data_IF_705630670710
#
_entry.id   IF_705630670710
#
_cell.length_a   1.000
_cell.length_b   1.000
_cell.length_c   1.000
_cell.angle_alpha   90.00
_cell.angle_beta   90.00
_cell.angle_gamma   90.00
#
_symmetry.space_group_name_H-M   'P 1'
#
loop_
_entity.id
_entity.type
_entity.pdbx_description
1 polymer ?
#
# COMPACT_ATOMS: atom_id res chain seq x y z
N UNK A 1 -3.45 -0.75 28.48
CA UNK A 1 -4.23 -2.41 27.81
C UNK A 1 -2.63 -2.58 26.75
N UNK A 2 -2.36 -4.01 26.77
CA UNK A 2 -1.16 -4.99 26.18
C UNK A 2 -2.00 -4.62 24.70
N UNK A 3 -1.67 -4.22 23.85
CA UNK A 3 -2.43 -4.74 22.50
C UNK A 3 -1.48 -5.75 21.62
N UNK A 4 -1.87 -7.24 21.86
CA UNK A 4 -0.99 -8.11 21.91
C UNK A 4 -0.98 -8.37 20.52
N UNK A 5 -1.69 -8.63 19.44
CA UNK A 5 -2.43 -8.09 18.57
C UNK A 5 -1.37 -7.55 17.70
N UNK A 6 -1.21 -5.94 18.05
CA UNK A 6 -0.44 -5.33 17.45
C UNK A 6 0.61 -5.38 17.30
N UNK A 7 1.00 -5.81 18.78
CA UNK A 7 2.28 -6.02 18.83
C UNK A 7 2.92 -7.22 18.37
N UNK A 8 2.19 -8.05 17.92
CA UNK A 8 2.19 -9.39 16.76
C UNK A 8 2.89 -8.88 15.46
N UNK A 9 2.07 -8.04 15.27
CA UNK A 9 2.06 -7.42 13.41
C UNK A 9 2.85 -6.37 13.31
N UNK A 10 3.62 -5.56 14.62
CA UNK A 10 4.34 -4.56 14.46
C UNK A 10 5.83 -5.03 13.76
N UNK A 11 6.07 -4.88 12.85
CA UNK A 11 7.32 -4.17 12.15
C UNK A 11 8.30 -3.39 13.05
N UNK A 12 9.04 -3.50 13.73
CA UNK A 12 10.49 -2.89 13.94
C UNK A 12 11.02 -2.12 13.08
N UNK A 13 10.94 -1.13 13.15
CA UNK A 13 11.95 -0.46 11.98
C UNK A 13 11.63 -0.19 10.70
N UNK A 14 10.29 -0.79 10.49
CA UNK A 14 10.13 -0.79 9.07
C UNK A 14 10.44 0.61 8.32
N UNK A 15 9.87 1.83 8.83
CA UNK A 15 10.10 3.31 8.71
C UNK A 15 11.31 3.06 8.31
N UNK A 16 12.07 3.42 9.27
CA UNK A 16 13.42 3.34 8.82
C UNK A 16 14.14 2.94 7.28
N UNK A 17 13.79 1.66 7.57
CA UNK A 17 14.29 1.10 6.60
C UNK A 17 13.80 1.52 5.02
N UNK A 18 12.93 1.40 4.88
CA UNK A 18 12.09 2.61 4.15
C UNK A 18 12.58 3.73 3.70
N UNK A 19 12.77 4.63 4.53
CA UNK A 19 13.32 5.95 4.52
C UNK A 19 15.08 5.63 3.90
N UNK A 20 15.46 4.67 4.39
CA UNK A 20 16.99 4.60 4.06
C UNK A 20 16.94 4.02 2.44
N UNK A 21 15.62 3.16 1.74
CA UNK A 21 16.08 2.70 0.97
C UNK A 21 15.78 3.75 -0.37
N UNK A 22 14.95 4.94 0.12
CA UNK A 22 14.02 6.27 -0.85
C UNK A 22 15.68 6.61 -0.90
N UNK A 23 15.97 7.36 -0.02
CA UNK A 23 17.45 8.13 0.31
C UNK A 23 18.56 7.46 -0.69
N UNK A 24 18.86 5.80 -0.43
CA UNK A 24 19.20 5.41 -1.80
C UNK A 24 19.38 5.48 -3.09
N UNK A 25 17.95 5.79 -3.67
CA UNK A 25 17.36 5.96 -4.87
C UNK A 25 17.58 7.57 -5.08
N UNK A 26 18.01 8.29 -3.97
CA UNK A 26 17.88 9.71 -4.26
C UNK A 26 16.78 10.44 -4.23
N UNK A 27 15.57 9.29 -3.34
CA UNK A 27 14.16 10.21 -3.32
C UNK A 27 13.77 10.67 -1.88
N UNK A 28 13.15 11.22 -1.42
CA UNK A 28 12.64 12.00 0.22
C UNK A 28 11.05 11.67 0.04
N UNK A 29 10.81 11.68 1.07
CA UNK A 29 9.18 11.47 1.30
C UNK A 29 8.52 12.67 0.63
N UNK A 30 8.65 13.59 0.19
CA UNK A 30 8.12 14.99 -0.28
C UNK A 30 8.41 14.86 -2.07
N UNK A 31 9.43 13.32 -2.20
CA UNK A 31 9.89 13.49 -4.45
C UNK A 31 9.15 11.71 -4.49
N UNK A 32 9.46 10.99 -3.50
CA UNK A 32 9.24 9.78 -3.85
C UNK A 32 7.44 9.87 -4.25
N UNK A 33 7.59 8.53 -5.68
CA UNK A 33 6.13 8.56 -6.29
C UNK A 33 5.63 6.81 -5.70
N UNK A 34 4.40 6.84 -6.20
CA UNK A 34 3.32 5.43 -5.77
C UNK A 34 4.32 4.64 -6.87
N UNK A 35 5.02 5.12 -7.40
CA UNK A 35 5.50 3.43 -8.49
C UNK A 35 7.04 3.50 -7.81
N UNK A 36 7.84 4.38 -6.83
CA UNK A 36 9.09 4.61 -6.54
C UNK A 36 8.60 3.12 -5.26
N UNK A 37 7.62 3.54 -4.44
CA UNK A 37 7.30 2.53 -3.45
C UNK A 37 6.69 1.02 -3.40
N UNK A 38 6.62 0.74 -4.83
CA UNK A 38 5.66 -0.62 -5.21
C UNK A 38 6.59 -1.50 -4.69
N UNK A 39 7.96 -1.61 -4.88
CA UNK A 39 8.55 -2.90 -4.62
C UNK A 39 8.36 -3.53 -3.08
N UNK A 40 7.83 -2.18 -2.07
CA UNK A 40 8.30 -2.69 -0.60
C UNK A 40 6.67 -2.51 -0.35
N UNK A 41 5.54 -1.58 -0.90
CA UNK A 41 4.38 -1.60 -0.36
C UNK A 41 3.35 -2.56 -1.30
N UNK A 42 3.56 -3.22 -1.67
CA UNK A 42 3.04 -4.28 -2.84
C UNK A 42 3.38 -5.44 -2.62
N UNK A 43 4.05 -6.35 -2.01
CA UNK A 43 4.91 -7.27 -1.36
C UNK A 43 3.57 -8.61 -1.58
N UNK A 44 2.53 -8.29 -1.62
CA UNK A 44 1.49 -9.55 -1.75
C UNK A 44 1.84 -10.31 -3.29
N UNK A 45 1.13 -11.48 -2.72
CA UNK A 45 1.42 -12.37 -4.44
C UNK A 45 0.66 -11.91 -4.87
N UNK A 46 1.40 -12.06 -6.31
CA UNK A 46 0.81 -11.48 -7.86
C UNK A 46 1.21 -9.81 -7.71
N UNK A 47 1.53 -9.41 -6.86
CA UNK A 47 1.92 -7.66 -6.62
C UNK A 47 0.90 -7.07 -7.32
N UNK A 48 1.23 -6.07 -8.10
CA UNK A 48 0.34 -4.97 -9.25
C UNK A 48 -0.70 -5.37 -10.18
N UNK A 49 0.32 -6.87 -10.69
CA UNK A 49 -0.68 -7.23 -11.67
C UNK A 49 -1.37 -8.22 -10.94
N UNK A 50 -1.78 -8.87 -9.96
CA UNK A 50 -2.99 -9.36 -9.42
C UNK A 50 -3.65 -7.86 -9.05
N UNK A 51 -3.31 -6.90 -8.48
CA UNK A 51 -4.39 -5.58 -8.15
C UNK A 51 -5.15 -5.22 -9.94
N UNK A 52 -4.24 -5.29 -10.52
CA UNK A 52 -4.81 -4.61 -11.65
C UNK A 52 -6.17 -5.41 -12.41
N UNK A 53 -5.77 -6.79 -12.56
CA UNK A 53 -6.49 -7.91 -12.63
C UNK A 53 -7.80 -7.92 -12.09
N UNK A 54 -7.83 -7.56 -11.03
CA UNK A 54 -9.31 -7.49 -9.80
C UNK A 54 -9.72 -6.45 -10.65
N UNK A 55 -8.89 -5.12 -10.16
CA UNK A 55 -10.01 -4.35 -10.67
C UNK A 55 -10.23 -4.12 -11.87
N UNK A 56 -10.21 -4.75 -13.10
CA UNK A 56 -10.68 -4.93 -14.35
C UNK A 56 -11.54 -6.09 -14.38
N UNK A 57 -11.87 -6.96 -13.43
CA UNK A 57 -12.53 -8.29 -13.10
C UNK A 57 -13.98 -7.72 -12.34
N UNK A 58 -13.59 -6.40 -11.46
CA UNK A 58 -14.82 -5.95 -10.87
C UNK A 58 -15.46 -4.41 -11.57
N UNK A 59 -14.54 -4.13 -12.93
CA UNK A 59 -15.05 -3.16 -13.64
C UNK A 59 -14.84 -1.69 -12.81
N UNK A 60 -13.72 -1.81 -11.84
CA UNK A 60 -13.57 -0.44 -10.90
C UNK A 60 -13.00 0.72 -12.31
N UNK A 61 -14.22 2.16 -11.39
CA UNK A 61 -14.25 3.10 -11.80
C UNK A 61 -13.49 4.49 -11.23
N UNK A 62 -13.67 5.54 -11.03
CA UNK A 62 -13.37 6.89 -10.76
C UNK A 62 -14.24 6.80 -9.26
N UNK A 63 -15.61 6.41 -9.85
CA UNK A 63 -16.71 6.68 -9.23
C UNK A 63 -17.63 5.03 -8.22
N UNK A 64 -15.92 4.61 -8.39
CA UNK A 64 -16.24 3.44 -7.23
C UNK A 64 -15.53 3.57 -5.85
N UNK A 65 -16.66 2.86 -5.12
CA UNK A 65 -15.99 3.03 -3.40
C UNK A 65 -15.28 1.58 -2.89
N UNK A 66 -14.07 1.64 -2.62
CA UNK A 66 -13.11 -0.04 -2.60
C UNK A 66 -12.90 0.17 -0.80
N UNK A 67 -12.76 -1.03 -0.88
CA UNK A 67 -12.30 -1.14 1.00
C UNK A 67 -10.91 -2.39 0.66
N UNK A 68 -10.04 -1.91 1.29
CA UNK A 68 -8.98 -2.61 1.11
C UNK A 68 -8.96 -3.28 3.08
N UNK A 69 -8.66 -4.61 3.26
CA UNK A 69 -8.88 -5.03 4.44
C UNK A 69 -7.67 -5.70 4.57
N UNK A 70 -6.82 -5.32 5.99
CA UNK A 70 -5.61 -5.96 6.09
C UNK A 70 -4.74 -5.05 4.69
N UNK A 71 -4.48 -3.78 4.37
CA UNK A 71 -4.18 -2.74 4.06
C UNK A 71 -2.82 -2.17 4.27
N UNK A 72 -2.00 -2.81 4.98
CA UNK A 72 -0.66 -2.76 5.67
C UNK A 72 -0.27 -0.71 5.61
N UNK A 73 0.40 -0.87 5.04
CA UNK A 73 1.29 0.54 4.99
C UNK A 73 0.44 0.94 3.60
N UNK A 74 -0.46 0.57 3.07
CA UNK A 74 -1.75 0.86 1.85
C UNK A 74 -1.02 1.25 0.75
N UNK A 75 -0.07 0.03 0.19
CA UNK A 75 0.56 0.07 -1.40
C UNK A 75 -0.91 -0.07 -2.25
N UNK A 76 -1.83 -1.25 -1.78
CA UNK A 76 -2.49 -1.35 -3.06
C UNK A 76 -3.72 -0.22 -3.22
N UNK A 77 -4.00 0.26 -1.62
CA UNK A 77 -5.20 1.40 -1.91
C UNK A 77 -4.26 2.81 -2.51
N UNK A 78 -3.01 3.00 -2.20
CA UNK A 78 -2.25 4.58 -3.15
C UNK A 78 -2.43 3.84 -4.71
N UNK A 79 -1.54 2.63 -4.73
CA UNK A 79 -1.57 2.25 -5.94
C UNK A 79 -3.37 2.72 -7.07
N UNK A 80 -4.04 1.85 -6.27
CA UNK A 80 -5.70 1.90 -7.18
C UNK A 80 -5.72 3.23 -7.20
N UNK A 81 -5.74 4.02 -5.95
CA UNK A 81 -6.12 5.36 -6.04
C UNK A 81 -5.66 6.06 -7.69
N UNK A 82 -4.55 5.98 -7.33
CA UNK A 82 -3.97 6.66 -8.76
C UNK A 82 -3.78 6.39 -9.75
N UNK A 83 -4.22 4.92 -10.22
CA UNK A 83 -3.99 4.51 -11.39
C UNK A 83 -5.71 4.24 -11.84
N UNK A 84 -6.71 3.96 -11.37
CA UNK A 84 -8.26 3.87 -11.25
C UNK A 84 -8.95 5.08 -11.09
N UNK A 85 -8.60 6.18 -10.06
CA UNK A 85 -9.40 6.66 -9.84
C UNK A 85 -9.76 6.84 -8.67
N UNK A 86 -10.59 5.76 -8.24
CA UNK A 86 -11.41 5.05 -6.91
C UNK A 86 -11.00 5.69 -5.77
N UNK A 87 -12.15 5.89 -5.01
CA UNK A 87 -11.88 6.28 -3.16
C UNK A 87 -11.64 4.34 -2.70
N UNK A 88 -10.47 4.70 -2.10
CA UNK A 88 -10.12 3.62 -1.41
C UNK A 88 -9.95 3.46 0.46
N UNK A 89 -11.10 2.56 1.07
CA UNK A 89 -10.50 2.81 2.38
C UNK A 89 -9.72 1.80 2.51
N UNK A 90 -8.64 1.92 3.71
CA UNK A 90 -7.81 0.87 3.51
C UNK A 90 -8.37 0.92 5.69
N UNK A 91 -8.54 -0.22 5.74
CA UNK A 91 -8.40 -1.44 7.24
C UNK A 91 -7.37 -1.82 7.72
N UNK A 92 -6.36 -1.62 8.44
CA UNK A 92 -5.64 -2.63 9.25
C UNK A 92 -5.73 -2.63 10.53
N UNK A 93 -5.63 -3.65 11.41
CA UNK A 93 -5.36 -3.86 12.69
C UNK A 93 -4.24 -3.51 13.70
N UNK A 94 -3.64 -2.59 12.70
CA UNK A 94 -1.99 -1.91 13.50
C UNK A 94 -2.01 -0.45 13.21
#
# INVERSE_FOLDING_TARGET
>A
MSNAIADHYAADRLLASIEAAMAAIGKSPSTVSVDDLGPVDEFHVGGRSATTDLCDQLGATPDSRLLDVGCGISGTARFVASTVGSHVTGLDIT
#
